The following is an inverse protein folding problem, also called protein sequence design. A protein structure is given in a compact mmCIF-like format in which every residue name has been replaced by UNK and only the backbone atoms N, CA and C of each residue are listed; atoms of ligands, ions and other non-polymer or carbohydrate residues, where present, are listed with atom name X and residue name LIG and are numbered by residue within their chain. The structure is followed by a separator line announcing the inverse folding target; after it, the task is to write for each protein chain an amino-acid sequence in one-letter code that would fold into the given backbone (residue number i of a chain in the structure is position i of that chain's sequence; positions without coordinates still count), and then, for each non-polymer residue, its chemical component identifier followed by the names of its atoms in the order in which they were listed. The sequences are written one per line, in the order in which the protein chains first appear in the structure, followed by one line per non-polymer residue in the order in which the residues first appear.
data_IF_376120390053
#
_entry.id   IF_376120390053
#
_cell.length_a   1.000
_cell.length_b   1.000
_cell.length_c   1.000
_cell.angle_alpha   90.00
_cell.angle_beta   90.00
_cell.angle_gamma   90.00
#
_symmetry.space_group_name_H-M   'P 1'
#
loop_
_entity.id
_entity.type
_entity.pdbx_description
1 polymer ?
#
# COMPACT_ATOMS: atom_id res chain seq x y z
N UNK A 1 -56.12 -7.84 8.76
CA UNK A 1 -55.12 -8.32 8.08
C UNK A 1 -54.37 -7.23 6.38
N UNK A 2 -54.28 -5.47 6.81
CA UNK A 2 -53.81 -5.09 5.57
C UNK A 2 -53.07 -3.67 5.70
N UNK A 3 -52.46 -3.89 7.09
CA UNK A 3 -51.29 -2.83 7.42
C UNK A 3 -49.66 -3.01 7.30
N UNK A 4 -49.61 -4.70 7.44
CA UNK A 4 -48.31 -4.98 7.36
C UNK A 4 -47.60 -5.20 6.32
N UNK A 5 -48.37 -5.50 4.68
CA UNK A 5 -48.05 -5.93 3.92
C UNK A 5 -47.02 -4.77 2.90
N UNK A 6 -48.12 -3.32 3.53
CA UNK A 6 -47.70 -2.18 2.77
C UNK A 6 -46.04 -1.88 3.33
N UNK A 7 -46.09 -2.19 4.49
CA UNK A 7 -44.85 -1.55 5.08
C UNK A 7 -43.46 -2.46 4.72
N UNK A 8 -43.45 -3.73 4.63
CA UNK A 8 -42.50 -4.54 3.83
C UNK A 8 -42.35 -4.14 2.49
N UNK A 9 -42.93 -3.63 1.75
CA UNK A 9 -42.91 -3.02 0.01
C UNK A 9 -42.26 -1.69 0.18
N UNK A 10 -42.12 -0.91 1.62
CA UNK A 10 -41.42 0.50 1.64
C UNK A 10 -40.14 0.15 1.99
N UNK A 11 -39.81 -0.87 3.03
CA UNK A 11 -38.69 -1.28 3.27
C UNK A 11 -37.71 -2.39 2.34
N UNK A 12 -38.36 -2.90 0.97
CA UNK A 12 -37.50 -2.97 -0.45
C UNK A 12 -37.03 -1.98 -1.07
N UNK A 13 -37.32 -1.05 -1.30
CA UNK A 13 -37.15 0.31 -1.80
C UNK A 13 -35.39 1.14 -1.29
N UNK A 14 -35.03 0.04 -0.25
CA UNK A 14 -33.44 0.89 0.23
C UNK A 14 -32.64 -0.46 0.09
N UNK A 15 -32.79 -1.10 -0.92
CA UNK A 15 -31.39 -1.55 -1.44
C UNK A 15 -30.43 -0.76 -1.91
N UNK A 16 -29.35 -1.00 -0.91
CA UNK A 16 -28.22 0.18 -1.05
C UNK A 16 -27.65 -0.16 -2.59
N UNK A 17 -27.67 1.04 -2.60
CA UNK A 17 -27.01 2.00 -4.06
C UNK A 17 -25.43 2.25 -3.32
N UNK A 18 -24.71 0.81 -3.20
CA UNK A 18 -23.30 0.52 -3.44
C UNK A 18 -22.67 1.32 -4.66
N UNK A 19 -22.59 2.32 -4.71
CA UNK A 19 -22.01 3.05 -5.42
C UNK A 19 -20.69 2.30 -5.79
N UNK A 20 -20.47 1.36 -7.35
CA UNK A 20 -19.73 0.49 -7.36
C UNK A 20 -19.01 1.38 -8.16
N UNK A 21 -17.58 1.61 -7.81
CA UNK A 21 -16.44 2.06 -8.17
C UNK A 21 -16.18 1.85 -9.34
N UNK A 22 -16.70 1.98 -10.49
CA UNK A 22 -16.58 1.64 -12.12
C UNK A 22 -15.89 3.05 -12.80
N UNK A 23 -14.82 2.80 -12.63
CA UNK A 23 -13.72 4.00 -13.10
C UNK A 23 -13.54 3.57 -14.39
N UNK A 24 -13.69 4.48 -15.68
CA UNK A 24 -13.48 4.13 -16.85
C UNK A 24 -12.40 3.06 -17.28
N UNK A 25 -12.98 1.77 -18.38
CA UNK A 25 -12.14 1.41 -18.71
C UNK A 25 -11.06 1.79 -19.08
N UNK A 26 -9.77 1.76 -19.12
CA UNK A 26 -8.69 2.46 -19.27
C UNK A 26 -8.29 1.57 -20.71
N UNK A 27 -7.56 2.17 -21.88
CA UNK A 27 -7.04 1.34 -22.89
C UNK A 27 -5.81 0.17 -22.49
N UNK A 28 -5.99 -1.11 -22.90
CA UNK A 28 -5.64 -2.00 -22.42
C UNK A 28 -4.32 -1.97 -23.04
N UNK A 29 -3.86 -0.94 -24.00
CA UNK A 29 -2.70 -1.04 -24.84
C UNK A 29 -1.80 0.30 -23.84
N UNK A 30 -2.76 0.66 -23.58
CA UNK A 30 -1.46 1.94 -22.60
C UNK A 30 -1.35 1.41 -20.99
N UNK A 31 -1.96 0.24 -20.55
CA UNK A 31 -1.24 -0.06 -19.60
C UNK A 31 -0.56 -1.23 -20.15
N UNK A 32 0.00 -1.52 -21.19
CA UNK A 32 0.80 -2.64 -21.36
C UNK A 32 1.92 -1.55 -22.09
N UNK A 33 1.90 -0.40 -22.61
CA UNK A 33 2.91 0.53 -23.23
C UNK A 33 3.84 1.13 -22.02
N UNK A 34 3.30 0.98 -21.07
CA UNK A 34 3.39 1.77 -19.63
C UNK A 34 4.07 0.80 -18.62
N UNK A 35 3.36 -0.59 -18.93
CA UNK A 35 4.30 -1.79 -18.09
C UNK A 35 5.87 -2.16 -19.32
N UNK A 36 5.74 -2.01 -20.45
CA UNK A 36 6.79 -2.03 -20.92
C UNK A 36 8.11 -1.17 -20.72
N UNK A 37 7.43 -0.13 -20.40
CA UNK A 37 8.79 1.29 -19.94
C UNK A 37 9.24 1.20 -18.93
N UNK A 38 8.61 0.12 -17.51
CA UNK A 38 9.15 -0.13 -16.64
C UNK A 38 9.98 -1.73 -16.30
N UNK A 39 9.53 -2.77 -17.60
CA UNK A 39 10.41 -3.65 -17.70
C UNK A 39 11.99 -4.04 -17.30
N UNK A 40 12.20 -2.52 -18.34
CA UNK A 40 13.67 -2.83 -17.98
C UNK A 40 14.22 -2.37 -17.15
N UNK A 41 13.75 -2.21 -16.35
CA UNK A 41 14.06 -1.38 -14.99
C UNK A 41 14.48 -2.59 -13.91
N UNK A 42 13.47 -3.63 -14.20
CA UNK A 42 13.95 -5.08 -13.30
C UNK A 42 14.95 -5.50 -13.21
N UNK A 43 15.88 -5.69 -14.26
CA UNK A 43 17.38 -5.83 -14.73
C UNK A 43 18.42 -4.82 -14.20
N UNK A 44 18.30 -3.28 -13.41
CA UNK A 44 18.85 -2.77 -12.76
C UNK A 44 18.85 -3.07 -11.41
N UNK A 45 19.96 -3.91 -11.04
CA UNK A 45 20.01 -3.92 -9.40
C UNK A 45 20.99 -3.21 -8.43
N UNK A 46 21.90 -2.40 -9.53
CA UNK A 46 22.84 -1.81 -9.10
C UNK A 46 22.23 -0.73 -7.83
N UNK A 47 22.51 -0.21 -6.35
CA UNK A 47 21.45 -0.06 -4.96
C UNK A 47 21.38 1.67 -5.74
N UNK A 48 21.51 2.02 -6.08
CA UNK A 48 21.44 3.45 -6.82
C UNK A 48 20.33 3.28 -7.33
N UNK A 49 20.43 2.19 -8.70
CA UNK A 49 19.19 2.28 -8.99
C UNK A 49 17.96 1.16 -8.65
N UNK A 50 17.95 0.66 -7.80
CA UNK A 50 16.93 -0.19 -6.87
C UNK A 50 15.76 0.92 -6.52
N UNK A 51 14.72 0.70 -6.74
CA UNK A 51 13.60 1.13 -5.80
C UNK A 51 12.37 0.34 -6.05
N UNK A 52 11.86 0.29 -4.58
CA UNK A 52 11.20 -0.17 -4.49
C UNK A 52 9.27 0.29 -5.11
N UNK A 53 9.73 1.41 -5.20
CA UNK A 53 8.01 2.11 -5.83
C UNK A 53 7.69 1.73 -7.39
N UNK A 54 9.07 0.99 -8.09
CA UNK A 54 8.81 0.68 -9.35
C UNK A 54 8.07 -1.39 -8.85
N UNK A 55 8.73 -1.99 -8.10
CA UNK A 55 8.34 -3.02 -7.82
C UNK A 55 7.08 -2.99 -7.50
N UNK A 56 6.31 -2.15 -6.32
CA UNK A 56 4.95 -2.33 -5.85
C UNK A 56 4.09 -1.87 -7.01
N UNK A 57 4.40 -0.86 -7.94
CA UNK A 57 3.91 -0.31 -9.11
C UNK A 57 3.52 -1.78 -9.82
N UNK A 58 4.78 -2.57 -10.47
CA UNK A 58 4.33 -3.97 -10.97
C UNK A 58 3.57 -4.71 -10.68
N UNK A 59 3.20 -4.86 -8.80
CA UNK A 59 2.96 -5.85 -8.11
C UNK A 59 1.39 -5.59 -7.98
N UNK A 60 1.22 -4.34 -7.81
CA UNK A 60 -0.31 -3.63 -7.91
C UNK A 60 -0.62 -3.50 -9.37
N UNK A 61 -0.23 -3.76 -10.20
CA UNK A 61 -0.27 -4.08 -11.93
C UNK A 61 -1.01 -5.14 -12.19
N UNK A 62 -1.75 -5.26 -13.39
CA UNK A 62 -1.89 -6.98 -13.72
C UNK A 62 -1.11 -7.44 -14.50
N UNK A 63 0.08 -6.85 -14.63
CA UNK A 63 0.81 -7.08 -15.70
C UNK A 63 2.72 -8.10 -14.64
N UNK A 64 3.22 -8.41 -15.09
CA UNK A 64 3.77 -9.62 -14.49
C UNK A 64 4.95 -9.46 -15.64
N UNK A 65 6.41 -9.49 -14.67
CA UNK A 65 7.43 -9.59 -15.23
C UNK A 65 8.29 -10.77 -14.89
N UNK A 66 7.54 -11.74 -14.66
CA UNK A 66 7.61 -13.34 -14.55
C UNK A 66 8.89 -13.37 -13.02
N UNK A 67 10.04 -14.41 -13.48
CA UNK A 67 10.94 -14.45 -12.36
C UNK A 67 11.80 -13.27 -12.07
N UNK A 68 11.72 -12.20 -13.37
CA UNK A 68 12.46 -10.62 -12.79
C UNK A 68 12.18 -10.51 -11.77
N UNK A 69 11.01 -10.11 -11.24
CA UNK A 69 10.23 -10.10 -9.92
C UNK A 69 10.94 -10.35 -8.51
N UNK A 70 11.13 -11.35 -8.70
CA UNK A 70 11.14 -12.30 -7.29
C UNK A 70 13.14 -11.88 -7.24
N UNK A 71 13.87 -12.17 -8.49
CA UNK A 71 14.84 -11.61 -8.31
C UNK A 71 15.23 -10.11 -7.71
N UNK A 72 14.74 -9.44 -7.99
CA UNK A 72 14.48 -7.76 -8.17
C UNK A 72 13.91 -7.61 -6.59
N UNK A 73 12.69 -8.14 -5.77
CA UNK A 73 12.82 -8.08 -4.68
C UNK A 73 13.82 -8.65 -3.59
N UNK A 74 14.62 -9.79 -4.23
CA UNK A 74 15.65 -10.72 -3.53
C UNK A 74 16.58 -9.12 -3.48
N UNK A 75 17.19 -8.74 -4.83
CA UNK A 75 17.87 -7.43 -4.07
C UNK A 75 17.61 -6.20 -3.80
N UNK A 76 16.49 -6.05 -3.37
CA UNK A 76 15.62 -4.79 -2.51
C UNK A 76 15.90 -5.34 -1.20
N UNK A 77 15.98 -6.99 -0.65
CA UNK A 77 15.92 -7.10 0.37
C UNK A 77 17.48 -7.38 0.53
N UNK A 78 18.45 -7.81 0.43
CA UNK A 78 20.09 -7.67 0.39
C UNK A 78 20.17 -6.08 0.42
N UNK A 79 20.28 -5.07 -0.22
CA UNK A 79 20.52 -4.24 -0.27
C UNK A 79 20.23 -3.28 0.91
N UNK A 80 18.87 -2.71 0.93
CA UNK A 80 18.45 -2.63 1.92
C UNK A 80 18.76 -2.93 3.36
N UNK A 81 18.73 -4.54 3.58
CA UNK A 81 18.81 -5.23 5.18
C UNK A 81 20.61 -4.80 5.07
N UNK A 82 21.46 -5.00 4.33
CA UNK A 82 22.57 -4.52 4.24
C UNK A 82 23.21 -3.10 4.58
N UNK A 83 22.65 -1.89 3.73
CA UNK A 83 23.06 -0.55 4.34
C UNK A 83 22.25 0.10 5.46
N UNK A 84 21.62 -0.59 6.04
CA UNK A 84 20.56 -0.37 7.01
C UNK A 84 20.95 -0.62 8.60
N UNK A 85 21.43 -1.91 8.40
CA UNK A 85 21.68 -2.79 9.43
C UNK A 85 23.01 -2.93 10.03
N UNK A 86 24.06 -2.52 8.90
CA UNK A 86 24.85 -2.59 9.06
C UNK A 86 25.60 -1.70 10.20
N UNK A 87 26.52 -2.34 11.05
CA UNK A 87 26.91 -1.90 12.54
C UNK A 87 27.97 -1.10 12.13
N UNK A 88 27.94 -0.08 12.96
CA UNK A 88 28.75 1.52 13.17
C UNK A 88 30.52 0.86 13.68
N UNK A 89 31.11 -0.88 13.23
CA UNK A 89 32.09 -1.22 13.99
C UNK A 89 33.44 -0.99 13.37
N UNK A 90 33.14 -0.91 12.22
CA UNK A 90 34.61 -0.66 10.93
C UNK A 90 35.26 0.84 10.98
N UNK A 91 35.92 0.89 11.55
CA UNK A 91 36.87 2.10 11.35
C UNK A 91 37.17 2.62 9.88
N UNK A 92 36.21 2.13 9.46
CA UNK A 92 36.33 2.81 8.18
C UNK A 92 36.00 4.12 7.47
N UNK A 93 36.14 4.93 7.26
CA UNK A 93 36.22 6.06 6.67
C UNK A 93 35.57 5.86 4.76
N UNK A 94 35.36 5.19 4.44
CA UNK A 94 34.82 5.03 3.20
C UNK A 94 33.33 5.11 3.24
N UNK A 95 33.24 6.19 3.35
CA UNK A 95 31.79 6.63 2.51
C UNK A 95 31.58 6.55 1.22
N UNK A 96 31.06 5.40 0.71
CA UNK A 96 30.51 4.87 -0.80
C UNK A 96 29.42 4.34 -1.03
N UNK A 97 29.00 3.80 0.00
CA UNK A 97 27.59 3.27 -0.15
C UNK A 97 26.60 4.62 0.51
N UNK A 98 25.93 5.27 -0.38
CA UNK A 98 24.79 6.20 -0.15
C UNK A 98 23.51 5.48 0.20
N UNK A 99 23.44 5.14 2.18
CA UNK A 99 22.71 4.71 2.52
C UNK A 99 21.59 5.26 2.51
N UNK A 100 20.24 4.43 2.11
CA UNK A 100 18.63 4.51 1.82
C UNK A 100 18.19 5.56 2.62
N UNK A 101 17.42 6.38 2.42
CA UNK A 101 16.29 7.22 3.21
C UNK A 101 14.88 6.68 4.11
N UNK A 102 14.85 7.28 4.60
CA UNK A 102 13.66 6.40 5.24
C UNK A 102 12.53 6.54 4.68
N UNK A 103 12.18 7.30 3.93
CA UNK A 103 11.07 7.45 3.51
C UNK A 103 11.13 6.21 1.78
N UNK A 104 12.73 6.22 1.38
CA UNK A 104 13.01 4.77 0.94
C UNK A 104 12.74 3.56 1.57
N UNK A 105 12.85 3.60 2.54
CA UNK A 105 12.68 2.18 3.67
C UNK A 105 11.35 2.10 3.94
N UNK A 106 10.64 2.91 3.90
CA UNK A 106 9.22 3.21 3.78
C UNK A 106 8.56 2.33 2.87
N UNK A 107 9.12 2.52 1.19
CA UNK A 107 8.49 2.61 0.40
C UNK A 107 9.38 0.82 0.11
N UNK A 108 10.19 0.21 0.52
CA UNK A 108 10.81 -1.12 0.93
C UNK A 108 10.10 -1.98 1.51
N UNK A 109 9.68 -1.08 2.78
CA UNK A 109 8.00 -2.10 3.27
C UNK A 109 6.84 -2.13 2.75
N UNK A 110 6.39 -1.29 1.88
CA UNK A 110 5.31 -1.51 0.94
C UNK A 110 5.42 -2.45 -0.13
N UNK A 111 6.59 -3.01 -0.46
CA UNK A 111 7.52 -3.65 -1.63
C UNK A 111 7.36 -5.14 -0.76
N UNK A 112 7.67 -5.33 0.45
CA UNK A 112 7.36 -6.18 1.11
C UNK A 112 5.55 -7.40 1.28
N UNK A 113 5.19 -6.11 1.63
CA UNK A 113 3.20 -6.07 1.39
C UNK A 113 2.54 -6.68 0.45
N UNK A 114 3.20 -5.79 -1.19
CA UNK A 114 3.30 -6.01 -2.42
C UNK A 114 3.80 -7.83 -2.83
N UNK A 115 4.41 -8.47 -2.14
CA UNK A 115 5.10 -9.63 -2.02
C UNK A 115 4.08 -10.69 -0.77
N UNK A 116 2.82 -10.34 -0.36
CA UNK A 116 1.83 -10.47 0.88
C UNK A 116 2.79 -10.54 2.31
N UNK A 117 3.95 -10.49 2.44
CA UNK A 117 5.14 -11.21 3.47
C UNK A 117 4.55 -9.23 4.48
N UNK A 118 5.02 -9.99 5.51
CA UNK A 118 5.30 -8.94 6.81
C UNK A 118 6.59 -8.83 7.44
N UNK A 119 6.94 -7.29 7.14
CA UNK A 119 8.30 -7.44 8.29
C UNK A 119 8.74 -8.03 9.21
N UNK A 120 9.44 -9.42 9.66
CA UNK A 120 9.56 -10.09 10.85
C UNK A 120 11.12 -10.29 10.82
N UNK A 121 11.01 -11.44 12.13
CA UNK A 121 12.52 -11.37 12.26
C UNK A 121 13.33 -10.33 13.05
N UNK A 122 14.42 -10.71 13.69
CA UNK A 122 15.24 -9.74 14.64
C UNK A 122 15.69 -8.38 13.38
N UNK A 123 16.25 -8.25 12.64
CA UNK A 123 16.69 -7.89 11.13
C UNK A 123 15.07 -6.95 10.89
N UNK A 124 14.19 -7.31 10.43
CA UNK A 124 12.96 -6.22 10.51
C UNK A 124 12.28 -5.82 11.55
N UNK A 125 12.28 -5.77 12.43
CA UNK A 125 12.44 -5.70 13.44
C UNK A 125 13.50 -4.28 13.89
N UNK A 126 14.10 -4.42 13.85
CA UNK A 126 15.09 -3.43 13.84
C UNK A 126 15.13 -2.26 12.28
N UNK A 127 14.57 -2.42 11.37
CA UNK A 127 14.00 -1.42 9.95
C UNK A 127 12.68 -0.93 11.09
N UNK A 128 11.62 -1.43 11.21
CA UNK A 128 10.76 -0.89 11.99
C UNK A 128 11.20 0.04 13.43
N UNK A 129 11.72 -0.32 14.00
CA UNK A 129 12.75 0.54 15.05
C UNK A 129 13.18 1.65 14.69
N UNK A 130 14.08 1.29 13.23
CA UNK A 130 14.42 2.72 12.90
C UNK A 130 13.26 3.64 12.15
N UNK A 131 12.60 3.70 11.20
CA UNK A 131 11.31 4.00 10.91
C UNK A 131 10.20 4.75 12.03
N UNK A 132 9.98 3.93 13.07
CA UNK A 132 9.51 4.48 14.50
C UNK A 132 10.34 6.01 14.96
N UNK A 133 11.51 5.51 15.01
CA UNK A 133 12.71 7.04 15.39
C UNK A 133 12.65 7.99 14.29
N UNK A 134 12.61 7.41 13.51
CA UNK A 134 12.20 8.31 12.19
C UNK A 134 11.48 9.71 12.70
N UNK A 135 10.15 8.89 12.62
CA UNK A 135 8.87 9.22 12.99
C UNK A 135 8.91 10.00 13.98
N UNK A 136 9.74 9.83 14.92
CA UNK A 136 9.97 10.28 17.04
C UNK A 136 10.59 11.61 16.19
N UNK A 137 11.84 11.35 15.60
CA UNK A 137 12.87 12.62 14.82
C UNK A 137 11.27 13.81 14.47
N UNK A 138 10.94 13.44 13.34
CA UNK A 138 10.44 14.36 12.66
C UNK A 138 9.55 15.12 13.64
N UNK A 139 8.49 14.45 14.35
CA UNK A 139 7.53 14.77 15.54
C UNK A 139 8.00 15.88 16.12
N UNK A 140 9.54 15.72 16.80
CA UNK A 140 10.12 16.63 17.92
C UNK A 140 10.23 17.95 16.90
N UNK A 141 10.39 17.61 15.15
CA UNK A 141 10.88 19.09 14.51
C UNK A 141 9.92 19.91 14.24
N UNK A 142 8.56 19.03 14.14
CA UNK A 142 7.31 19.69 14.34
C UNK A 142 7.00 20.52 15.56
N UNK A 143 7.71 20.01 16.69
CA UNK A 143 7.50 20.74 18.00
C UNK A 143 6.06 20.68 18.41
N UNK A 144 5.80 21.08 19.79
CA UNK A 144 4.53 20.58 20.54
C UNK A 144 3.28 22.00 20.04
N UNK A 145 3.86 22.80 19.79
CA UNK A 145 3.03 24.20 19.38
C UNK A 145 2.74 24.02 17.97
N UNK A 146 3.30 22.79 17.01
CA UNK A 146 3.11 23.03 15.52
C UNK A 146 3.85 24.07 14.51
N UNK A 147 4.29 24.96 15.46
CA UNK A 147 5.63 25.67 14.39
C UNK A 147 6.35 25.48 13.66
N UNK A 148 7.07 24.43 13.77
CA UNK A 148 7.86 23.68 13.41
C UNK A 148 7.52 23.08 11.99
N UNK A 149 8.14 22.46 11.16
CA UNK A 149 7.96 21.77 9.97
C UNK A 149 8.77 20.41 10.15
N UNK A 150 8.43 19.35 10.05
CA UNK A 150 9.29 18.00 9.19
C UNK A 150 10.52 18.43 8.56
N UNK A 151 11.52 17.78 8.86
CA UNK A 151 12.98 17.88 8.35
C UNK A 151 13.27 17.28 6.62
N UNK A 152 12.17 15.87 7.05
CA UNK A 152 11.84 15.65 5.30
C UNK A 152 10.64 16.24 4.70
N UNK A 153 9.40 16.05 4.96
CA UNK A 153 8.31 16.48 4.58
C UNK A 153 7.09 15.55 5.23
N UNK A 154 5.78 16.11 5.32
CA UNK A 154 4.67 15.72 5.86
C UNK A 154 4.04 14.63 4.75
N UNK A 155 4.83 14.44 3.16
CA UNK A 155 4.22 13.27 2.28
C UNK A 155 5.06 12.05 2.72
N UNK A 156 6.59 12.09 3.54
CA UNK A 156 7.38 11.03 3.64
C UNK A 156 6.93 10.49 5.89
N UNK A 157 6.22 11.35 5.95
CA UNK A 157 6.05 11.15 7.70
C UNK A 157 4.73 10.20 7.18
N UNK A 158 3.85 10.34 6.26
CA UNK A 158 2.21 10.20 6.05
C UNK A 158 2.75 9.06 5.31
N UNK A 159 3.76 8.43 4.53
CA UNK A 159 4.56 7.66 3.99
C UNK A 159 4.62 6.22 4.80
N UNK A 160 5.48 7.24 5.72
CA UNK A 160 6.24 6.04 7.02
C UNK A 160 5.50 5.57 7.84
N UNK A 161 4.02 6.44 8.42
CA UNK A 161 3.22 5.71 8.91
C UNK A 161 2.00 4.81 8.07
N UNK A 162 1.76 4.84 7.25
CA UNK A 162 1.16 3.73 6.17
C UNK A 162 1.81 2.97 5.96
N UNK A 163 3.41 2.65 5.71
CA UNK A 163 3.77 1.39 5.46
C UNK A 163 3.87 0.66 6.86
N UNK A 164 3.87 1.21 8.24
CA UNK A 164 4.08 0.63 9.70
C UNK A 164 2.39 0.03 9.46
N UNK A 165 2.06 0.67 9.30
CA UNK A 165 0.08 0.51 9.60
C UNK A 165 -0.33 -0.84 8.78
N UNK A 166 0.15 -0.93 7.60
CA UNK A 166 0.24 -1.91 6.95
C UNK A 166 0.99 -3.40 7.11
N UNK A 167 2.31 -3.25 8.24
CA UNK A 167 2.59 -4.28 8.40
C UNK A 167 2.33 -4.46 10.16
N UNK A 168 0.81 -3.86 10.30
CA UNK A 168 0.06 -4.10 11.73
C UNK A 168 1.15 -3.23 13.16
N UNK A 169 2.21 -2.65 12.61
CA UNK A 169 3.01 -2.12 13.55
C UNK A 169 2.61 -0.63 14.16
N UNK A 170 1.60 -0.89 15.39
CA UNK A 170 1.46 0.57 16.08
C UNK A 170 2.33 1.99 15.66
N UNK A 171 1.72 2.96 16.11
CA UNK A 171 2.84 4.37 16.18
C UNK A 171 2.01 4.70 17.51
N UNK A 172 3.10 5.97 18.02
CA UNK A 172 1.85 6.63 19.20
C UNK A 172 0.86 7.57 18.91
N UNK A 173 0.08 7.64 19.37
CA UNK A 173 -1.16 8.33 19.36
C UNK A 173 -0.76 9.82 19.15
N UNK A 174 0.39 10.55 19.81
CA UNK A 174 1.24 11.63 19.24
C UNK A 174 1.75 12.26 18.08
N UNK A 175 2.35 10.89 17.62
CA UNK A 175 2.75 10.83 16.19
C UNK A 175 1.79 11.12 14.79
N UNK A 176 0.97 10.07 14.97
CA UNK A 176 -0.61 10.39 14.45
C UNK A 176 -0.98 11.99 14.42
N UNK A 177 -1.08 12.17 16.13
CA UNK A 177 -1.14 13.99 16.34
C UNK A 177 -1.29 14.87 15.02
N UNK A 178 0.36 14.66 14.65
CA UNK A 178 1.31 15.57 13.76
C UNK A 178 0.39 15.79 12.61
N UNK A 179 0.20 14.92 11.77
CA UNK A 179 0.01 14.54 10.67
C UNK A 179 -1.87 14.86 10.42
N UNK A 180 -2.73 14.60 11.67
CA UNK A 180 -3.82 15.06 11.94
C UNK A 180 -4.16 16.26 11.91
N UNK A 181 -3.07 17.33 12.80
CA UNK A 181 -2.99 18.67 13.16
C UNK A 181 -2.42 19.21 11.78
N UNK A 182 -1.87 18.60 10.60
CA UNK A 182 -1.48 19.64 9.32
C UNK A 182 -2.46 19.11 8.58
N UNK A 183 -3.60 18.30 8.51
CA UNK A 183 -4.75 18.09 7.38
C UNK A 183 -5.90 19.06 8.14
N UNK A 184 -5.87 19.12 9.69
CA UNK A 184 -7.03 19.70 10.89
C UNK A 184 -6.88 21.34 10.12
N UNK A 185 -5.56 21.86 9.92
CA UNK A 185 -5.66 22.94 10.05
C UNK A 185 -4.62 23.64 9.09
N UNK A 186 -5.45 25.31 8.47
CA UNK A 186 -5.01 25.65 7.16
C UNK A 186 -4.00 26.34 7.34
N UNK A 187 -2.94 26.36 8.81
CA UNK A 187 -1.77 26.53 8.47
C UNK A 187 -0.78 26.38 7.60
N UNK A 188 -1.10 25.15 7.09
CA UNK A 188 0.18 24.74 6.02
C UNK A 188 -0.85 24.65 4.20
N UNK A 189 -0.79 25.99 4.21
CA UNK A 189 -1.92 26.25 2.81
C UNK A 189 -1.21 25.56 1.96
N UNK A 190 -0.29 25.15 1.56
CA UNK A 190 0.65 24.41 0.29
C UNK A 190 0.98 23.25 0.29
N UNK A 191 -0.15 22.52 1.55
CA UNK A 191 0.28 20.98 1.36
C UNK A 191 -0.46 20.60 -0.12
N UNK A 192 0.76 19.96 -0.77
CA UNK A 192 0.64 19.29 -2.18
C UNK A 192 -0.60 18.50 -2.00
N UNK A 193 -1.68 17.91 -3.30
CA UNK A 193 -2.13 17.23 -3.42
C UNK A 193 -1.54 15.44 -3.09
N UNK A 194 -0.62 15.64 -3.44
CA UNK A 194 0.46 14.46 -3.42
C UNK A 194 0.51 14.19 -1.38
N UNK A 195 0.48 15.27 -1.10
CA UNK A 195 1.28 14.76 0.48
C UNK A 195 -0.08 14.84 1.18
N UNK A 196 -1.66 15.19 0.80
CA UNK A 196 -2.54 15.22 1.00
C UNK A 196 -3.38 13.58 0.89
N UNK A 197 -3.10 13.01 -0.05
CA UNK A 197 -3.25 11.83 -0.50
C UNK A 197 -2.59 10.94 0.28
N UNK A 198 -1.37 11.14 0.25
CA UNK A 198 -0.60 10.35 1.35
C UNK A 198 -1.04 10.03 3.02
N UNK A 199 -1.48 11.52 3.22
CA UNK A 199 -2.17 11.31 4.49
C UNK A 199 -3.12 10.51 4.60
N UNK A 200 -4.48 10.65 3.54
CA UNK A 200 -5.55 9.86 3.50
C UNK A 200 -4.99 8.85 3.24
N UNK A 201 -4.03 8.20 3.21
CA UNK A 201 -3.84 6.22 2.41
C UNK A 201 -3.41 6.15 4.01
N UNK A 202 -3.06 6.66 4.46
CA UNK A 202 -2.31 6.46 6.04
C UNK A 202 -3.32 6.39 7.08
N UNK A 203 -4.48 7.03 6.83
CA UNK A 203 -5.60 7.05 7.84
C UNK A 203 -6.82 6.19 7.48
N UNK A 204 -6.81 6.08 6.16
CA UNK A 204 -7.84 4.89 6.08
C UNK A 204 -6.97 3.57 6.49
N UNK A 205 -5.40 3.57 6.33
CA UNK A 205 -4.92 1.85 6.63
C UNK A 205 -5.30 2.18 8.72
N UNK A 206 -5.18 3.54 9.16
CA UNK A 206 -4.85 3.33 10.65
C UNK A 206 -6.71 3.10 10.95
N UNK A 207 -7.85 3.43 10.61
CA UNK A 207 -9.03 3.20 10.61
C UNK A 207 -9.37 1.89 10.36
N UNK A 208 -9.40 1.20 9.01
CA UNK A 208 -9.27 -0.31 8.98
C UNK A 208 -8.40 -1.25 10.10
N UNK A 209 -7.21 -1.07 10.00
CA UNK A 209 -6.64 -1.25 11.35
C UNK A 209 -7.00 -1.52 12.93
N UNK A 210 -7.62 -0.38 13.42
CA UNK A 210 -7.59 0.00 14.58
C UNK A 210 -6.96 0.16 15.32
N UNK A 211 -5.60 0.90 14.74
CA UNK A 211 -4.52 0.57 15.34
C UNK A 211 -4.08 1.56 16.11
N UNK A 212 -4.72 2.99 16.58
CA UNK A 212 -5.04 4.18 16.56
C UNK A 212 -6.49 4.24 17.65
N UNK A 213 -6.97 3.39 18.22
CA UNK A 213 -8.44 3.63 18.64
C UNK A 213 -8.73 5.18 19.25
N UNK A 214 -7.74 5.71 20.07
CA UNK A 214 -8.31 6.77 20.92
C UNK A 214 -8.13 7.88 19.84
N UNK A 215 -7.74 7.96 18.76
CA UNK A 215 -7.85 8.87 17.50
C UNK A 215 -9.08 8.31 16.25
N UNK A 216 -9.80 7.29 16.82
CA UNK A 216 -10.59 7.35 15.61
C UNK A 216 -11.54 8.48 15.24
N UNK A 217 -12.34 9.09 16.16
CA UNK A 217 -13.20 10.00 15.24
C UNK A 217 -12.46 11.34 14.72
N UNK A 218 -11.23 10.82 15.29
CA UNK A 218 -10.28 12.49 14.69
C UNK A 218 -9.84 11.88 13.31
N UNK A 219 -9.02 10.23 13.31
CA UNK A 219 -9.08 10.65 11.56
C UNK A 219 -9.98 10.22 10.62
N UNK A 220 -11.21 9.67 11.53
CA UNK A 220 -12.58 9.73 10.65
C UNK A 220 -12.86 11.32 9.77
N UNK A 221 -12.79 12.23 10.44
CA UNK A 221 -12.97 13.75 10.32
C UNK A 221 -11.82 13.98 9.16
N UNK A 222 -10.50 13.56 9.45
CA UNK A 222 -9.51 14.14 8.80
C UNK A 222 -9.26 13.63 7.28
N UNK A 223 -10.19 12.38 7.45
CA UNK A 223 -10.30 11.48 5.94
C UNK A 223 -11.00 12.20 5.18
N UNK A 224 -12.02 12.83 6.06
CA UNK A 224 -13.27 13.73 5.75
C UNK A 224 -13.40 15.36 4.70
N UNK A 225 -11.59 15.63 5.68
CA UNK A 225 -11.00 16.77 5.14
C UNK A 225 -9.95 16.70 3.97
N UNK A 226 -9.34 14.74 3.85
CA UNK A 226 -8.73 14.84 2.97
C UNK A 226 -10.03 14.72 1.38
N UNK A 227 -11.14 14.27 1.29
CA UNK A 227 -11.75 14.44 0.37
C UNK A 227 -11.88 15.66 0.11
N UNK A 228 -12.76 16.49 0.81
CA UNK A 228 -12.61 17.75 0.28
C UNK A 228 -11.64 18.62 -0.29
N UNK A 229 -10.57 18.68 0.36
CA UNK A 229 -9.58 19.42 0.03
C UNK A 229 -8.67 18.57 -1.34
N UNK A 230 -9.11 17.53 -1.60
CA UNK A 230 -8.38 16.44 -3.10
C UNK A 230 -9.37 17.57 -4.08
N UNK A 231 -11.14 16.85 -3.85
CA UNK A 231 -11.99 17.82 -4.34
C UNK A 231 -11.79 19.19 -5.06
N UNK A 232 -11.48 19.91 -3.63
CA UNK A 232 -11.26 21.21 -4.54
C UNK A 232 -10.00 21.70 -5.32
N UNK A 233 -8.87 20.59 -5.37
CA UNK A 233 -7.82 20.95 -5.51
C UNK A 233 -7.76 20.50 -7.49
N UNK A 234 -9.14 20.23 -7.98
CA UNK A 234 -9.41 19.55 -9.21
C UNK A 234 -9.17 21.23 -10.27
N UNK A 235 -8.34 20.74 -10.96
CA UNK A 235 -8.27 22.20 -12.29
C UNK A 235 -9.47 22.16 -12.93
N UNK A 236 -9.35 22.87 -13.86
CA UNK A 236 -10.82 22.99 -15.17
C UNK A 236 -10.82 21.94 -15.99
N UNK A 237 -9.29 21.78 -16.27
CA UNK A 237 -8.74 20.57 -17.20
C UNK A 237 -9.16 18.78 -16.36
N UNK A 238 -9.71 18.87 -15.68
CA UNK A 238 -10.07 18.32 -14.35
C UNK A 238 -8.98 17.28 -13.82
N UNK A 239 -7.82 17.48 -13.73
CA UNK A 239 -6.86 17.04 -12.75
C UNK A 239 -6.81 17.19 -11.45
N UNK A 240 -6.61 16.63 -10.14
CA UNK A 240 -6.34 17.04 -9.17
C UNK A 240 -4.74 17.94 -8.73
N UNK A 241 -4.97 19.00 -8.44
CA UNK A 241 -4.12 19.60 -8.59
C UNK A 241 -2.99 19.80 -9.92
N UNK A 242 -2.21 18.57 -10.18
CA UNK A 242 -1.72 18.82 -11.51
C UNK A 242 -1.77 17.47 -12.30
N UNK A 243 -1.18 17.09 -13.67
CA UNK A 243 -1.21 15.17 -14.24
C UNK A 243 -0.51 14.57 -13.55
N UNK A 244 1.01 14.86 -12.70
CA UNK A 244 1.44 14.11 -12.00
C UNK A 244 0.92 13.82 -10.21
N UNK A 245 -0.30 14.25 -9.70
CA UNK A 245 -0.56 14.40 -8.82
C UNK A 245 -1.98 13.44 -8.31
N UNK A 246 -2.60 13.71 -9.86
CA UNK A 246 -4.06 13.09 -9.92
C UNK A 246 -3.89 11.57 -9.83
N UNK A 247 -2.99 11.05 -10.08
CA UNK A 247 -2.75 9.48 -9.63
C UNK A 247 -3.22 9.14 -8.40
N UNK A 248 -2.10 9.38 -7.69
CA UNK A 248 -2.17 9.61 -5.90
C UNK A 248 -3.64 10.07 -5.55
N UNK A 249 -4.17 11.10 -5.92
CA UNK A 249 -5.37 11.54 -5.62
C UNK A 249 -6.86 10.22 -6.30
N UNK A 250 -6.34 9.88 -6.96
CA UNK A 250 -7.62 8.90 -7.50
C UNK A 250 -6.89 7.79 -6.68
N UNK A 251 -6.05 7.29 -6.03
CA UNK A 251 -5.65 6.08 -5.30
C UNK A 251 -6.46 6.30 -4.21
N UNK A 252 -6.38 6.93 -3.35
CA UNK A 252 -6.88 7.66 -2.37
C UNK A 252 -8.46 8.04 -2.52
N UNK A 253 -8.75 8.67 -3.44
CA UNK A 253 -10.16 8.77 -3.21
C UNK A 253 -11.34 7.17 -3.82
N UNK A 254 -10.52 6.29 -4.54
CA UNK A 254 -11.37 4.77 -4.75
C UNK A 254 -11.45 4.44 -2.98
N UNK A 255 -10.24 4.66 -2.44
CA UNK A 255 -10.11 4.23 -0.71
C UNK A 255 -10.81 4.51 -0.21
N UNK A 256 -11.41 5.93 0.03
CA UNK A 256 -12.08 6.76 0.49
C UNK A 256 -14.20 6.42 0.18
N UNK A 257 -14.00 5.85 -0.90
CA UNK A 257 -15.53 5.71 -1.72
C UNK A 257 -15.75 7.04 -2.19
N UNK A 258 -14.82 7.94 -2.97
CA UNK A 258 -15.73 8.86 -3.80
C UNK A 258 -15.42 8.20 -5.21
N UNK A 259 -16.44 8.12 -5.22
CA UNK A 259 -16.85 7.34 -6.90
C UNK A 259 -17.12 8.71 -7.84
N UNK A 260 -17.24 9.67 -7.33
CA UNK A 260 -17.54 10.89 -8.37
C UNK A 260 -16.57 11.71 -8.72
N UNK A 261 -14.95 11.17 -8.34
CA UNK A 261 -14.03 11.80 -9.09
C UNK A 261 -14.17 11.13 -10.46
N UNK A 262 -14.62 11.85 -11.39
CA UNK A 262 -14.53 11.52 -13.18
C UNK A 262 -13.53 13.07 -13.21
N UNK A 263 -12.00 12.42 -13.18
CA UNK A 263 -11.18 12.81 -14.20
C UNK A 263 -11.78 13.58 -15.75
N UNK A 264 -11.27 14.57 -16.63
CA UNK A 264 -12.29 14.84 -17.93
C UNK A 264 -11.47 13.75 -18.75
N UNK A 265 -12.19 13.63 -19.92
CA UNK A 265 -12.04 12.76 -20.76
C UNK A 265 -9.98 12.94 -21.25
N UNK A 266 -9.34 14.37 -21.15
CA UNK A 266 -8.47 14.40 -21.35
C UNK A 266 -7.11 13.56 -20.55
N UNK A 267 -7.59 13.08 -19.60
CA UNK A 267 -7.03 12.31 -18.68
C UNK A 267 -6.04 10.48 -19.65
N UNK A 268 -8.01 10.01 -20.44
CA UNK A 268 -7.52 9.34 -20.88
C UNK A 268 -6.80 9.32 -22.13
N UNK A 269 -7.30 10.54 -22.90
CA UNK A 269 -6.86 11.32 -24.30
C UNK A 269 -5.46 11.64 -24.24
N UNK A 270 -4.80 12.39 -22.65
CA UNK A 270 -3.87 12.91 -22.59
C UNK A 270 -2.58 12.38 -23.08
N UNK A 271 -1.72 13.34 -23.88
CA UNK A 271 -0.64 12.93 -24.05
C UNK A 271 0.31 12.74 -22.96
N UNK A 272 0.54 11.48 -22.85
CA UNK A 272 1.71 11.05 -22.04
C UNK A 272 2.78 10.95 -22.83
N UNK A 273 3.36 12.24 -23.80
CA UNK A 273 4.48 12.34 -24.55
C UNK A 273 5.86 12.92 -23.57
N UNK A 274 5.53 13.41 -22.51
CA UNK A 274 5.80 14.24 -21.43
C UNK A 274 6.78 13.26 -20.60
N UNK A 275 5.98 12.10 -20.39
CA UNK A 275 5.94 11.11 -19.06
C UNK A 275 7.58 9.85 -19.74
N UNK A 276 8.05 10.47 -20.97
CA UNK A 276 9.61 9.73 -21.18
C UNK A 276 10.73 10.37 -20.99
N UNK A 277 10.56 11.72 -20.29
CA UNK A 277 12.09 11.76 -19.55
C UNK A 277 12.61 10.99 -18.50
N UNK A 278 14.07 11.02 -18.27
CA UNK A 278 14.85 10.39 -17.27
C UNK A 278 14.40 10.97 -15.52
N UNK A 279 13.22 10.59 -14.87
CA UNK A 279 12.86 10.41 -13.90
C UNK A 279 11.24 10.17 -14.35
N UNK A 280 10.92 9.29 -15.42
CA UNK A 280 9.44 9.07 -15.42
C UNK A 280 9.43 7.67 -15.23
N UNK A 281 9.93 7.11 -14.19
CA UNK A 281 9.56 5.73 -14.06
C UNK A 281 8.91 5.31 -12.37
N UNK A 282 9.22 6.48 -11.63
CA UNK A 282 8.39 6.96 -10.21
C UNK A 282 6.94 7.00 -10.63
N UNK A 283 6.78 8.03 -11.80
CA UNK A 283 5.20 8.46 -12.31
C UNK A 283 4.91 6.96 -12.84
N UNK A 284 5.46 6.61 -13.67
CA UNK A 284 4.87 5.02 -14.49
C UNK A 284 4.39 4.43 -13.12
N UNK A 285 5.29 4.40 -11.54
CA UNK A 285 5.23 2.70 -11.02
C UNK A 285 3.81 3.97 -10.25
N UNK A 286 3.39 4.91 -9.62
CA UNK A 286 2.01 5.25 -9.20
C UNK A 286 1.08 5.27 -9.95
N UNK A 287 1.07 5.76 -11.21
CA UNK A 287 -0.10 5.14 -12.57
C UNK A 287 -0.72 3.76 -12.56
N UNK A 288 0.49 3.11 -12.70
CA UNK A 288 0.24 1.67 -12.99
C UNK A 288 -0.78 0.56 -12.00
N UNK A 289 -0.48 1.32 -10.85
CA UNK A 289 -1.86 0.26 -9.52
C UNK A 289 -2.89 0.99 -9.98
N UNK A 290 -3.23 2.18 -10.90
CA UNK A 290 -4.16 2.91 -11.33
C UNK A 290 -4.98 1.58 -11.82
N UNK A 291 -4.15 1.92 -13.32
CA UNK A 291 -4.79 1.03 -14.32
C UNK A 291 -5.76 -0.64 -14.24
N UNK A 292 -5.06 -1.16 -13.26
CA UNK A 292 -5.35 -2.49 -12.70
C UNK A 292 -6.39 -2.80 -11.67
N UNK A 293 -6.60 -1.31 -10.86
CA UNK A 293 -7.53 -0.92 -10.28
C UNK A 293 -8.94 -0.29 -11.00
N UNK A 294 -8.29 -0.02 -12.34
CA UNK A 294 -9.70 0.84 -13.08
C UNK A 294 -10.47 -0.44 -14.44
N UNK A 295 -9.64 -1.75 -14.33
CA UNK A 295 -9.93 -2.91 -15.47
C UNK A 295 -10.84 -3.57 -14.35
N UNK A 296 -12.35 -3.59 -15.15
CA UNK A 296 -13.85 -4.40 -14.43
C UNK A 296 -12.89 -5.66 -14.34
N UNK A 297 -13.15 -6.81 -13.20
CA UNK A 297 -12.86 -8.23 -13.37
C UNK A 297 -14.03 -8.92 -14.37
N UNK A 298 -13.56 -9.33 -15.10
CA UNK A 298 -13.77 -10.00 -16.39
C UNK A 298 -15.31 -11.21 -15.69
N UNK A 299 -16.30 -10.96 -15.86
CA UNK A 299 -17.32 -11.88 -15.83
C UNK A 299 -17.07 -13.47 -16.14
N UNK A 300 -16.20 -13.87 -16.66
CA UNK A 300 -15.97 -14.94 -16.99
C UNK A 300 -15.91 -16.18 -16.00
N UNK A 301 -17.27 -16.58 -15.37
CA UNK A 301 -17.22 -17.76 -14.72
C UNK A 301 -17.25 -18.90 -15.68
N UNK A 302 -16.19 -19.86 -16.01
CA UNK A 302 -16.55 -21.15 -16.30
C UNK A 302 -17.16 -22.26 -15.60
N UNK A 303 -18.33 -22.85 -15.93
CA UNK A 303 -18.67 -23.62 -15.39
C UNK A 303 -17.57 -24.78 -15.36
N UNK A 304 -17.64 -25.06 -13.70
CA UNK A 304 -16.54 -26.63 -14.21
C UNK A 304 -17.39 -27.80 -14.03
N UNK A 305 -16.42 -28.29 -14.70
CA UNK A 305 -16.63 -29.96 -15.38
C UNK A 305 -15.54 -30.24 -14.45
N UNK A 306 -15.00 -31.27 -14.07
CA UNK A 306 -14.28 -32.19 -12.87
C UNK A 306 -13.44 -32.83 -14.23
N UNK A 307 -11.75 -32.31 -13.99
CA UNK A 307 -10.54 -33.02 -14.39
C UNK A 307 -9.48 -32.92 -13.38
N UNK A 308 -8.66 -33.58 -12.84
CA UNK A 308 -8.11 -33.60 -12.19
C UNK A 308 -6.35 -33.40 -12.83
N UNK A 309 -5.50 -32.39 -12.46
CA UNK A 309 -4.28 -31.85 -13.21
C UNK A 309 -3.19 -31.36 -12.02
N UNK A 310 -2.22 -31.43 -11.58
CA UNK A 310 -1.73 -30.58 -11.20
C UNK A 310 -1.06 -29.10 -11.61
N UNK A 311 -1.12 -27.99 -11.00
CA UNK A 311 -0.63 -27.24 -11.34
C UNK A 311 -0.54 -25.82 -9.99
N UNK A 312 0.62 -25.37 -9.97
CA UNK A 312 1.14 -24.27 -8.89
C UNK A 312 0.18 -23.24 -8.90
N UNK A 313 0.59 -22.82 -7.59
CA UNK A 313 -0.65 -21.40 -7.61
C UNK A 313 -0.29 -20.13 -8.21
N UNK A 314 -0.96 -19.81 -9.32
CA UNK A 314 -0.69 -18.24 -9.89
C UNK A 314 -1.09 -17.18 -8.83
N UNK A 315 -0.09 -16.45 -8.88
CA UNK A 315 0.14 -14.92 -7.98
C UNK A 315 -1.59 -14.10 -8.31
N UNK A 316 -2.21 -14.27 -7.46
CA UNK A 316 -3.59 -13.80 -7.21
C UNK A 316 -2.88 -12.58 -5.96
N UNK A 317 -2.77 -11.13 -5.82
CA UNK A 317 -2.68 -9.92 -5.37
C UNK A 317 -3.78 -9.92 -4.17
N UNK A 318 -3.18 -9.20 -2.85
CA UNK A 318 -4.41 -10.11 -1.62
C UNK A 318 -5.43 -9.03 -1.35
N UNK A 319 -6.12 -9.81 -2.40
CA UNK A 319 -7.50 -9.31 -1.57
C UNK A 319 -8.24 -9.44 0.01
N UNK A 320 -8.54 -7.62 -0.21
CA UNK A 320 -9.58 -7.99 1.35
C UNK A 320 -10.60 -8.30 1.18
N UNK A 321 -11.19 -9.31 1.91
CA UNK A 321 -12.53 -10.29 1.93
C UNK A 321 -13.71 -9.45 2.61
N UNK A 322 -14.74 -8.81 1.92
CA UNK A 322 -15.64 -8.37 2.66
C UNK A 322 -16.68 -9.01 3.86
N UNK A 323 -17.28 -8.53 5.10
CA UNK A 323 -18.04 -9.24 6.08
C UNK A 323 -18.71 -9.05 5.10
N UNK A 324 -19.83 -10.68 5.51
CA UNK A 324 -20.97 -10.60 5.40
C UNK A 324 -21.56 -10.44 6.67
N UNK A 325 -22.41 -9.70 6.84
CA UNK A 325 -23.27 -9.62 8.41
C UNK A 325 -24.93 -10.39 7.95
N UNK A 326 -24.57 -11.08 9.28
CA UNK A 326 -25.80 -12.14 10.04
C UNK A 326 -25.65 -12.37 10.99
N UNK A 327 -26.50 -11.48 12.07
CA UNK A 327 -27.08 -12.12 13.08
C UNK A 327 -25.99 -12.53 14.52
N UNK A 328 -25.74 -11.49 15.52
CA UNK A 328 -25.83 -11.79 17.17
C UNK A 328 -26.82 -12.83 17.57
N UNK A 329 -26.59 -13.59 18.51
CA UNK A 329 -26.19 -13.23 19.92
C UNK A 329 -25.29 -14.46 20.48
N UNK A 330 -24.07 -13.06 21.53
CA UNK A 330 -23.60 -13.78 22.80
C UNK A 330 -22.47 -14.70 22.81
N UNK A 331 -21.44 -14.62 23.77
CA UNK A 331 -20.61 -15.49 24.29
C UNK A 331 -19.27 -16.31 24.13
N UNK A 332 -17.94 -16.20 24.28
CA UNK A 332 -17.14 -16.98 24.81
C UNK A 332 -17.20 -18.11 23.81
N UNK A 333 -16.08 -18.34 23.03
CA UNK A 333 -15.03 -19.07 22.75
C UNK A 333 -14.06 -18.69 21.50
N UNK A 334 -13.23 -18.66 21.42
CA UNK A 334 -11.76 -19.26 20.43
C UNK A 334 -12.11 -18.57 18.78
N UNK A 335 -11.66 -17.37 18.46
CA UNK A 335 -11.24 -17.87 16.88
C UNK A 335 -10.50 -17.88 16.25
N UNK A 336 -10.24 -19.08 15.47
CA UNK A 336 -9.06 -19.83 14.88
C UNK A 336 -8.94 -19.01 14.01
N UNK A 337 -6.76 -18.46 14.45
CA UNK A 337 -6.86 -18.56 12.46
C UNK A 337 -7.09 -19.26 11.13
N UNK A 338 -7.35 -19.25 10.32
CA UNK A 338 -7.44 -20.45 9.02
C UNK A 338 -5.87 -19.86 8.68
N UNK A 339 -5.62 -21.58 9.15
CA UNK A 339 -3.97 -21.57 8.47
C UNK A 339 -3.71 -21.38 7.24
N UNK A 340 -2.71 -21.05 6.54
CA UNK A 340 -1.83 -21.37 5.62
C UNK A 340 -1.14 -22.65 5.58
N UNK A 341 -0.70 -23.27 4.87
CA UNK A 341 -0.25 -24.64 5.17
C UNK A 341 1.48 -24.50 5.77
N UNK A 342 1.53 -25.50 6.84
CA UNK A 342 2.85 -25.49 7.24
C UNK A 342 3.76 -26.40 6.19
N UNK A 343 5.20 -25.85 5.63
CA UNK A 343 5.87 -26.97 5.21
C UNK A 343 5.95 -27.96 5.50
N UNK A 344 6.22 -29.06 5.00
CA UNK A 344 6.21 -31.03 5.62
C UNK A 344 7.62 -30.91 5.69
N UNK A 345 8.01 -31.36 6.95
CA UNK A 345 9.17 -31.84 7.61
C UNK A 345 9.40 -33.03 6.88
N UNK A 346 10.06 -33.44 6.26
CA UNK A 346 10.66 -34.98 5.63
C UNK A 346 11.16 -35.58 7.12
N UNK A 347 10.56 -36.29 7.26
CA UNK A 347 10.70 -37.48 8.24
C UNK A 347 11.50 -39.02 7.31
N UNK A 348 12.42 -38.95 7.03
CA UNK A 348 12.77 -40.06 6.89
C UNK A 348 13.62 -41.04 7.88
N UNK A 349 13.04 -41.65 8.54
CA UNK A 349 12.98 -42.56 9.69
C UNK A 349 13.59 -44.53 9.12
N UNK A 350 14.99 -44.78 8.61
CA UNK A 350 15.41 -45.83 9.48
C UNK A 350 16.59 -45.83 9.87
N UNK A 351 16.49 -47.04 10.83
CA UNK A 351 17.14 -47.20 12.00
C UNK A 351 18.20 -48.12 11.33
N UNK A 352 19.60 -48.24 11.67
CA UNK A 352 20.28 -48.99 11.82
C UNK A 352 21.37 -48.63 13.22
N UNK A 353 21.33 -49.85 14.20
CA UNK A 353 21.71 -49.83 15.38
C UNK A 353 23.16 -50.96 15.58
N UNK A 354 24.18 -50.07 15.90
CA UNK A 354 25.97 -51.28 16.14
C UNK A 354 26.33 -50.33 17.32
N UNK A 355 26.85 -50.97 18.10
CA UNK A 355 27.58 -50.16 19.76
C UNK A 355 28.80 -49.80 19.84
N UNK A 356 28.35 -48.83 20.91
CA UNK A 356 29.97 -48.96 21.34
C UNK A 356 30.88 -49.94 21.93
N UNK A 357 32.26 -49.62 21.57
CA UNK A 357 33.01 -50.31 22.57
C UNK A 357 33.90 -48.95 22.91
N UNK A 358 34.46 -49.16 24.11
CA UNK A 358 35.79 -48.20 24.65
C UNK A 358 36.67 -49.09 24.43
N UNK A 359 37.51 -48.62 23.66
CA UNK A 359 39.12 -47.48 24.25
C UNK A 359 39.64 -46.51 23.83
#
# INVERSE_FOLDING_TARGET
MGCLGALLLLLGGLGALAWTCEIAKVDSDLVERLGQRLLPWMDRLSPEQLNPSIYVGLRLSGLQAGPKEAHYLHSLKLSYQQSLLRSVSSNDKSDSEAKPSMGQLALYLLALRANCEFVGSRKGDRLVSQLKRFLETEKRAIGHNHKGHPHTSYYQYGLSILALCLHRKRVHDSVVGKLLYAIEHEQHPDLSVDTTAMAGLAFSCLEVSNLNLNQRDRIALAIQRVQERILRAQTPEGHFGNVYSTPLALQVGKSLGLCALHPHPGLVGGDWSGAGRPGSSWLASHLLPLFSILSPVPDDLPQAHGGAGHSMPQGKGCSVGQPTAQGLPESSRDFSASACPEPEELRGSHLAKLPGTKR
#
